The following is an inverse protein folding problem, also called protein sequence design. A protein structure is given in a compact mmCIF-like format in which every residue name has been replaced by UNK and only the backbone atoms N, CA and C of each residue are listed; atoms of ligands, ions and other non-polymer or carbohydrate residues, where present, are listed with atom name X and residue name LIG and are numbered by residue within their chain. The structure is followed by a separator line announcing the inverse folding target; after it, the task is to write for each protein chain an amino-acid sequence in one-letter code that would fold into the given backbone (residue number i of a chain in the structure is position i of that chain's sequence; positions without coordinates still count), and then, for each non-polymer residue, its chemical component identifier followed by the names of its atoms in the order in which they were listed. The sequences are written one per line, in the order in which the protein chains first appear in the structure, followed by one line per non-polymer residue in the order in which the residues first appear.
data_IF_856369786343
#
_entry.id   IF_856369786343
#
_cell.length_a   1.000
_cell.length_b   1.000
_cell.length_c   1.000
_cell.angle_alpha   90.00
_cell.angle_beta   90.00
_cell.angle_gamma   90.00
#
_symmetry.space_group_name_H-M   'P 1'
#
loop_
_entity.id
_entity.type
_entity.pdbx_description
1 polymer ?
#
# COMPACT_ATOMS: atom_id res chain seq x y z
N UNK A 1 7.43 -10.85 25.59
CA UNK A 1 6.34 -9.41 26.08
C UNK A 1 5.16 -9.64 26.27
N UNK A 2 4.58 -9.01 27.90
CA UNK A 2 3.50 -9.59 28.45
C UNK A 2 2.06 -9.72 27.77
N UNK A 3 1.69 -10.23 27.46
CA UNK A 3 0.12 -10.28 26.35
C UNK A 3 -1.07 -9.19 27.22
N UNK A 4 -0.56 -8.97 28.43
CA UNK A 4 -1.55 -7.71 28.89
C UNK A 4 -0.56 -6.22 28.01
N UNK A 5 0.19 -6.21 27.69
CA UNK A 5 0.83 -4.85 27.40
C UNK A 5 0.38 -4.97 25.82
N UNK A 6 -0.09 -6.22 25.14
CA UNK A 6 -0.49 -6.41 23.17
C UNK A 6 -1.97 -5.83 23.54
N UNK A 7 -2.93 -6.32 24.97
CA UNK A 7 -4.32 -6.16 25.08
C UNK A 7 -4.55 -4.54 25.23
N UNK A 8 -3.46 -3.88 26.19
CA UNK A 8 -3.20 -2.14 26.74
C UNK A 8 -3.18 -1.47 24.77
N UNK A 9 -2.09 -1.99 24.39
CA UNK A 9 -2.15 -1.40 23.30
C UNK A 9 -3.32 -1.23 21.61
N UNK A 10 -3.43 -2.72 22.00
CA UNK A 10 -5.04 -3.03 20.76
C UNK A 10 -5.62 -1.92 21.31
N UNK A 11 -6.54 -1.46 22.63
CA UNK A 11 -7.43 -1.13 23.27
C UNK A 11 -7.32 0.68 22.75
N UNK A 12 -5.67 0.97 22.84
CA UNK A 12 -5.19 2.14 22.87
C UNK A 12 -5.67 2.61 21.59
N UNK A 13 -5.02 1.70 20.36
CA UNK A 13 -5.13 2.03 19.29
C UNK A 13 -6.98 1.86 18.91
N UNK A 14 -7.32 0.63 19.23
CA UNK A 14 -9.10 1.08 18.88
C UNK A 14 -10.06 2.33 19.18
N UNK A 15 -9.42 2.77 20.63
CA UNK A 15 -10.17 3.39 21.08
C UNK A 15 -9.64 5.26 20.44
N UNK A 16 -8.41 5.36 20.00
CA UNK A 16 -8.11 6.64 19.14
C UNK A 16 -8.73 6.71 17.82
N UNK A 17 -8.96 5.15 17.24
CA UNK A 17 -9.64 5.71 16.29
C UNK A 17 -10.53 5.52 16.01
N UNK A 18 -11.69 5.17 17.09
CA UNK A 18 -13.16 5.39 17.48
C UNK A 18 -13.29 7.26 17.27
N UNK A 19 -12.27 7.73 18.39
CA UNK A 19 -12.39 8.99 18.49
C UNK A 19 -12.29 9.74 17.03
N UNK A 20 -11.23 9.55 16.50
CA UNK A 20 -10.54 10.25 15.56
C UNK A 20 -11.57 10.29 13.89
N UNK A 21 -11.51 8.54 13.98
CA UNK A 21 -12.45 8.01 12.39
C UNK A 21 -14.04 7.60 12.11
N UNK A 22 -14.23 7.55 13.62
CA UNK A 22 -15.41 7.17 13.89
C UNK A 22 -15.83 5.49 13.67
N UNK A 23 -16.69 4.95 14.44
CA UNK A 23 -16.79 3.72 14.33
C UNK A 23 -17.00 2.47 13.27
N UNK A 24 -17.88 3.28 11.61
CA UNK A 24 -17.80 2.89 10.55
C UNK A 24 -16.36 2.43 9.89
N UNK A 25 -15.43 3.34 9.88
CA UNK A 25 -14.13 3.46 9.97
C UNK A 25 -12.89 2.60 10.83
N UNK A 26 -13.20 2.27 12.08
CA UNK A 26 -13.27 1.33 12.65
C UNK A 26 -13.59 0.06 12.73
N UNK A 27 -14.45 -0.19 12.20
CA UNK A 27 -15.02 -1.39 11.60
C UNK A 27 -14.54 -2.20 10.21
N UNK A 28 -14.25 -1.15 9.27
CA UNK A 28 -13.71 -1.45 8.17
C UNK A 28 -12.08 -1.62 8.59
N UNK A 29 -11.25 -0.94 9.43
CA UNK A 29 -9.92 -1.74 9.94
C UNK A 29 -10.38 -2.65 10.56
N UNK A 30 -10.62 -3.02 11.08
CA UNK A 30 -10.82 -4.25 12.18
C UNK A 30 -10.99 -5.39 11.23
N UNK A 31 -12.14 -5.25 9.99
CA UNK A 31 -12.41 -6.24 9.70
C UNK A 31 -11.16 -6.50 8.10
N UNK A 32 -10.94 -5.43 7.70
CA UNK A 32 -9.73 -4.95 6.60
C UNK A 32 -8.24 -5.55 6.98
N UNK A 33 -8.29 -5.16 8.18
CA UNK A 33 -7.13 -6.00 8.31
C UNK A 33 -7.04 -7.25 9.87
N UNK A 34 -7.57 -7.47 10.12
CA UNK A 34 -8.37 -8.88 10.83
C UNK A 34 -8.19 -10.12 10.08
N UNK A 35 -9.16 -10.43 9.05
CA UNK A 35 -9.45 -11.00 8.36
C UNK A 35 -8.04 -11.25 6.97
N UNK A 36 -7.39 -10.47 6.58
CA UNK A 36 -6.41 -10.78 5.96
C UNK A 36 -5.12 -11.19 7.03
N UNK A 37 -4.97 -11.18 7.86
CA UNK A 37 -4.25 -11.56 9.00
C UNK A 37 -4.27 -12.82 9.56
N UNK A 38 -5.78 -13.55 9.73
CA UNK A 38 -5.81 -14.71 10.29
C UNK A 38 -5.63 -15.55 8.96
N UNK A 39 -5.99 -15.29 7.41
CA UNK A 39 -6.59 -15.95 6.29
C UNK A 39 -5.36 -15.69 5.34
N UNK A 40 -4.63 -14.32 5.57
CA UNK A 40 -3.56 -14.25 4.50
C UNK A 40 -4.18 -13.74 3.25
N UNK A 41 -5.50 -13.53 3.12
CA UNK A 41 -6.03 -13.32 1.45
C UNK A 41 -6.45 -11.90 2.07
N UNK A 42 -6.24 -10.69 0.98
CA UNK A 42 -6.48 -9.65 0.90
C UNK A 42 -8.33 -9.49 0.39
N UNK A 43 -8.48 -8.24 1.35
CA UNK A 43 -9.99 -8.56 0.70
C UNK A 43 -10.01 -7.64 -0.57
N UNK A 44 -10.72 -7.74 -1.33
CA UNK A 44 -10.85 -7.30 -3.10
C UNK A 44 -11.97 -5.70 -2.80
N UNK A 45 -13.09 -6.07 -1.90
CA UNK A 45 -13.55 -4.37 -1.51
C UNK A 45 -12.70 -3.97 -1.01
N UNK A 46 -12.04 -3.90 -0.68
CA UNK A 46 -10.55 -2.75 0.12
C UNK A 46 -9.49 -3.09 0.18
N UNK A 47 -9.16 -3.16 -1.12
CA UNK A 47 -8.01 -3.58 -1.88
C UNK A 47 -7.50 -2.71 -3.15
N UNK A 48 -8.75 -2.80 -4.06
CA UNK A 48 -8.62 -2.53 -5.70
C UNK A 48 -9.54 -1.17 -5.81
N UNK A 49 -7.66 -0.31 -5.81
CA UNK A 49 -7.83 0.81 -6.22
C UNK A 49 -8.34 1.69 -7.72
N UNK A 50 -7.92 0.85 -8.53
CA UNK A 50 -8.29 0.79 -9.85
C UNK A 50 -8.77 -0.28 -10.97
N UNK A 51 -8.78 -0.38 -11.70
CA UNK A 51 -9.15 -1.79 -12.36
C UNK A 51 -7.37 -2.67 -12.75
N UNK A 52 -6.24 -1.68 -12.61
CA UNK A 52 -4.97 -1.76 -12.81
C UNK A 52 -4.06 -2.06 -11.20
N UNK A 53 -4.58 -1.38 -10.25
CA UNK A 53 -3.74 -0.87 -9.21
C UNK A 53 -4.57 -1.44 -7.68
N UNK A 54 -3.58 -2.42 -7.25
CA UNK A 54 -4.26 -2.64 -5.91
C UNK A 54 -3.14 -2.36 -4.69
N UNK A 55 -3.53 -2.01 -3.68
CA UNK A 55 -3.25 -1.86 -2.27
C UNK A 55 -3.69 -2.76 -0.99
N UNK A 56 -2.51 -3.00 -0.42
CA UNK A 56 -3.42 -3.99 0.61
C UNK A 56 -2.33 -4.77 1.96
N UNK A 57 -2.47 -5.59 2.35
CA UNK A 57 -1.63 -5.95 3.54
C UNK A 57 -0.89 -7.37 3.12
N UNK A 58 0.15 -7.93 3.39
CA UNK A 58 0.88 -9.27 3.33
C UNK A 58 -0.34 -10.31 2.94
N UNK A 59 0.65 -10.85 2.13
CA UNK A 59 -0.41 -12.09 1.65
C UNK A 59 0.42 -13.41 1.85
N UNK A 60 0.02 -14.27 1.68
CA UNK A 60 0.50 -15.81 1.69
C UNK A 60 -0.10 -16.76 0.14
N UNK A 61 0.38 -17.85 0.39
CA UNK A 61 0.39 -18.51 -0.48
C UNK A 61 -1.47 -18.91 -1.44
N UNK A 62 -2.10 -19.03 -0.23
CA UNK A 62 -3.72 -18.61 -0.37
C UNK A 62 -4.10 -17.20 -0.83
N UNK A 63 -3.93 -15.86 -0.44
CA UNK A 63 -3.67 -14.94 -0.83
C UNK A 63 -3.26 -14.80 -2.14
N UNK A 64 -1.87 -15.08 -2.59
CA UNK A 64 -1.20 -15.08 -3.98
C UNK A 64 -2.41 -15.75 -5.47
N UNK A 65 -2.94 -16.99 -4.72
CA UNK A 65 -3.54 -17.43 -5.35
C UNK A 65 -5.25 -17.05 -6.04
N UNK A 66 -5.52 -16.22 -4.97
CA UNK A 66 -6.64 -15.41 -5.03
C UNK A 66 -6.04 -14.39 -5.55
N UNK A 67 -5.21 -13.34 -5.47
CA UNK A 67 -4.64 -12.33 -6.31
C UNK A 67 -4.80 -12.52 -8.06
N UNK A 68 -4.39 -13.69 -8.27
CA UNK A 68 -3.43 -14.40 -9.43
C UNK A 68 -4.66 -14.73 -10.56
N UNK A 69 -6.07 -15.41 -9.52
CA UNK A 69 -7.69 -15.57 -10.39
C UNK A 69 -7.75 -14.09 -10.50
N UNK A 70 -7.70 -12.77 -9.58
CA UNK A 70 -8.34 -11.66 -10.43
C UNK A 70 -7.49 -11.11 -11.43
N UNK A 71 -6.39 -11.17 -11.93
CA UNK A 71 -5.37 -11.07 -12.67
C UNK A 71 -4.39 -9.91 -12.64
N UNK A 72 -4.02 -10.34 -10.85
CA UNK A 72 -2.87 -9.36 -10.62
C UNK A 72 -1.80 -10.68 -10.96
N UNK A 73 -0.79 -10.09 -11.65
CA UNK A 73 0.42 -10.30 -11.94
C UNK A 73 1.96 -9.93 -11.73
N UNK A 74 1.42 -8.75 -11.57
CA UNK A 74 3.00 -7.98 -10.51
C UNK A 74 2.59 -7.74 -8.97
N UNK A 75 3.74 -7.66 -8.32
CA UNK A 75 3.24 -6.64 -6.83
C UNK A 75 4.79 -6.57 -6.52
N UNK A 76 4.75 -5.22 -5.84
CA UNK A 76 6.01 -4.24 -5.59
C UNK A 76 6.14 -4.52 -3.78
N UNK A 77 6.45 -4.61 -3.10
CA UNK A 77 6.58 -5.22 -1.81
C UNK A 77 7.86 -4.25 -1.01
N UNK A 78 7.19 -3.58 -0.13
CA UNK A 78 7.58 -2.43 0.32
C UNK A 78 8.24 -2.71 2.03
N UNK A 79 8.44 -3.99 2.41
CA UNK A 79 8.60 -4.70 3.57
C UNK A 79 9.92 -5.14 3.52
N UNK A 80 10.92 -4.07 4.25
CA UNK A 80 12.25 -4.60 4.62
C UNK A 80 12.57 -5.64 5.71
N UNK A 81 11.62 -6.07 6.22
CA UNK A 81 11.44 -7.31 7.26
C UNK A 81 10.88 -8.65 6.45
N UNK A 82 10.42 -8.80 5.03
CA UNK A 82 10.06 -10.03 4.50
C UNK A 82 10.38 -9.35 3.63
N UNK A 83 11.18 -10.84 2.32
CA UNK A 83 11.25 -10.37 0.76
C UNK A 83 10.10 -11.94 0.51
N UNK A 84 9.25 -11.17 -0.19
CA UNK A 84 8.58 -12.51 -1.24
C UNK A 84 9.03 -13.39 -2.10
N UNK A 85 10.05 -12.69 -2.59
CA UNK A 85 11.06 -14.09 -3.33
C UNK A 85 11.13 -15.17 -2.17
N UNK A 86 12.45 -14.82 -1.28
CA UNK A 86 12.76 -15.55 -0.55
C UNK A 86 11.91 -16.57 -0.06
N UNK A 87 10.74 -15.99 -0.03
CA UNK A 87 9.29 -17.05 0.62
C UNK A 87 8.45 -17.38 -0.54
N UNK A 88 8.39 -17.83 -1.50
CA UNK A 88 8.20 -18.35 -2.67
C UNK A 88 6.77 -17.64 -3.15
N UNK A 89 6.50 -16.40 -2.65
CA UNK A 89 5.77 -15.43 -2.68
C UNK A 89 5.63 -14.33 -3.85
N UNK A 90 6.51 -14.23 -4.55
CA UNK A 90 6.72 -13.14 -5.57
C UNK A 90 5.71 -13.56 -6.81
N UNK A 91 5.21 -12.61 -7.48
CA UNK A 91 4.38 -13.08 -8.80
C UNK A 91 5.43 -12.74 -10.04
N UNK A 92 5.22 -13.03 -10.80
CA UNK A 92 5.66 -13.52 -12.44
C UNK A 92 6.79 -11.55 -12.26
N UNK A 93 5.84 -10.76 -12.14
CA UNK A 93 6.90 -9.41 -12.44
C UNK A 93 6.92 -9.17 -10.15
N UNK A 94 8.01 -8.91 -10.29
CA UNK A 94 8.34 -8.47 -8.82
C UNK A 94 9.05 -7.48 -8.50
N UNK A 95 8.71 -6.27 -7.39
CA UNK A 95 9.79 -5.56 -7.44
C UNK A 95 9.88 -5.33 -6.11
N UNK A 96 11.01 -5.72 -5.34
CA UNK A 96 11.47 -5.58 -4.03
C UNK A 96 12.28 -3.79 -3.87
N UNK A 97 11.58 -3.39 -3.21
CA UNK A 97 11.49 -1.90 -2.34
C UNK A 97 11.70 -1.58 -1.30
N UNK A 98 12.74 -2.23 -0.29
CA UNK A 98 12.67 -2.61 1.54
C UNK A 98 12.56 -0.98 2.04
N UNK A 99 11.82 -0.76 2.67
CA UNK A 99 11.80 0.38 3.46
C UNK A 99 10.95 -0.03 5.28
N UNK A 100 11.86 1.27 5.60
CA UNK A 100 11.40 0.56 7.50
C UNK A 100 9.97 1.02 7.47
N UNK A 101 9.34 0.33 8.35
CA UNK A 101 8.22 1.10 9.03
C UNK A 101 7.94 2.29 9.60
N UNK A 102 6.96 3.13 9.29
CA UNK A 102 6.75 3.99 9.22
C UNK A 102 7.65 5.20 9.14
N UNK A 103 8.49 4.97 8.05
CA UNK A 103 9.29 5.35 7.41
C UNK A 103 8.93 5.48 6.01
N UNK A 104 9.38 6.61 4.91
CA UNK A 104 9.09 7.03 3.71
C UNK A 104 10.23 5.96 2.37
N UNK A 105 9.43 5.32 1.19
CA UNK A 105 10.59 4.87 0.89
C UNK A 105 11.33 6.15 -0.14
N UNK A 106 12.75 5.90 -0.48
CA UNK A 106 13.52 7.02 -0.85
C UNK A 106 13.21 7.40 -2.02
N UNK A 107 13.62 8.63 -2.42
CA UNK A 107 13.57 8.90 -4.18
C UNK A 107 13.59 8.04 -4.87
N UNK A 108 14.57 7.35 -4.99
CA UNK A 108 15.02 6.03 -6.04
C UNK A 108 13.72 5.01 -6.18
N UNK A 109 13.37 4.71 -4.50
CA UNK A 109 12.56 3.55 -4.36
C UNK A 109 11.24 4.49 -5.07
N UNK A 110 10.67 5.50 -4.90
CA UNK A 110 9.53 5.94 -6.18
C UNK A 110 9.95 5.97 -7.08
N UNK A 111 10.32 6.81 -7.77
CA UNK A 111 10.90 6.18 -8.77
C UNK A 111 10.55 5.02 -9.83
N UNK A 112 11.73 3.92 -9.23
CA UNK A 112 11.75 2.50 -9.35
C UNK A 112 10.34 1.40 -9.52
N UNK A 113 9.31 2.30 -8.36
CA UNK A 113 8.38 1.33 -7.68
C UNK A 113 7.32 2.09 -8.84
N UNK A 114 7.03 3.61 -9.24
CA UNK A 114 6.46 3.87 -10.27
C UNK A 114 6.96 3.06 -11.82
N UNK A 115 7.77 2.99 -12.37
CA UNK A 115 8.34 2.89 -13.38
C UNK A 115 8.18 1.49 -13.52
N UNK A 116 8.04 0.54 -12.41
CA UNK A 116 7.57 -0.74 -12.60
C UNK A 116 6.49 -1.06 -12.72
N UNK A 117 5.68 -0.09 -12.05
CA UNK A 117 3.83 -0.13 -11.80
C UNK A 117 3.62 0.00 -13.42
N UNK A 118 4.18 1.25 -14.12
CA UNK A 118 3.86 1.58 -15.35
C UNK A 118 4.05 0.66 -16.43
N UNK A 119 5.24 0.31 -16.63
CA UNK A 119 5.54 -1.31 -17.20
C UNK A 119 4.95 -2.25 -17.38
N UNK A 120 4.37 -3.07 -15.98
CA UNK A 120 3.46 -4.04 -16.17
C UNK A 120 1.65 -3.33 -16.05
N UNK A 121 1.22 -2.19 -15.55
CA UNK A 121 0.10 -1.75 -16.56
C UNK A 121 0.23 -1.44 -18.34
N UNK A 122 1.02 -1.11 -18.18
CA UNK A 122 0.53 -0.86 -20.19
C UNK A 122 0.94 -2.04 -20.65
N UNK A 123 1.99 -3.22 -19.96
CA UNK A 123 1.46 -3.99 -20.62
C UNK A 123 0.53 -5.30 -20.16
N UNK A 124 -1.05 -4.34 -19.93
CA UNK A 124 -2.04 -4.91 -19.73
C UNK A 124 -2.45 -5.50 -18.44
N UNK A 125 -1.28 -5.72 -17.04
CA UNK A 125 -1.45 -6.38 -15.96
C UNK A 125 -2.35 -5.76 -15.10
N UNK A 126 -1.71 -6.40 -13.47
CA UNK A 126 -2.38 -5.56 -12.62
C UNK A 126 -1.19 -5.92 -11.61
N UNK A 127 -1.23 -4.68 -10.76
CA UNK A 127 -0.27 -4.63 -9.40
C UNK A 127 -0.77 -4.39 -8.11
N UNK A 128 -0.47 -5.36 -7.53
CA UNK A 128 -0.93 -5.44 -6.12
C UNK A 128 0.51 -5.02 -5.44
N UNK A 129 0.59 -3.66 -4.83
CA UNK A 129 1.67 -2.56 -3.61
C UNK A 129 0.88 -3.58 -2.38
N UNK A 130 2.16 -3.77 -1.66
CA UNK A 130 1.68 -4.29 -0.20
C UNK A 130 3.01 -3.97 0.57
N UNK A 131 2.44 -3.93 2.08
CA UNK A 131 4.08 -3.44 2.91
C UNK A 131 3.24 -4.95 3.99
N UNK A 132 3.11 -4.36 5.26
CA UNK A 132 2.83 -5.60 6.40
C UNK A 132 1.14 -4.84 6.78
N UNK A 133 0.94 -3.71 7.05
CA UNK A 133 -0.90 -3.91 7.03
C UNK A 133 -1.31 -3.24 5.83
N UNK A 134 -0.87 -2.46 4.69
CA UNK A 134 -1.30 -2.01 3.46
C UNK A 134 -1.90 -0.66 4.02
N UNK A 135 -1.38 0.20 4.78
CA UNK A 135 -2.10 1.48 5.90
C UNK A 135 -1.16 2.64 5.68
N UNK A 136 0.56 2.37 5.08
CA UNK A 136 1.47 3.65 5.33
C UNK A 136 1.90 3.44 3.90
N UNK A 137 3.43 2.46 4.08
CA UNK A 137 4.22 2.28 2.85
C UNK A 137 3.42 1.90 1.33
N UNK A 138 2.53 1.37 1.36
CA UNK A 138 1.58 0.66 0.26
C UNK A 138 0.59 2.04 -0.08
N UNK A 139 0.31 2.51 0.51
CA UNK A 139 -0.79 3.25 0.06
C UNK A 139 0.28 4.35 -0.53
N UNK A 140 1.65 4.90 0.44
CA UNK A 140 2.27 6.33 0.09
C UNK A 140 2.75 5.87 -1.59
N UNK A 141 3.20 4.26 -1.94
CA UNK A 141 3.87 4.32 -2.91
C UNK A 141 2.98 4.27 -4.34
N UNK A 142 1.63 3.92 -3.52
CA UNK A 142 0.11 4.22 -4.69
C UNK A 142 0.20 5.45 -5.30
N UNK A 143 0.24 6.24 -3.85
CA UNK A 143 -0.23 7.29 -4.30
C UNK A 143 0.93 8.20 -5.34
N UNK A 144 2.36 7.82 -5.09
CA UNK A 144 3.20 8.45 -6.15
C UNK A 144 3.29 7.75 -7.62
N UNK A 145 2.34 6.74 -7.87
CA UNK A 145 2.40 6.18 -8.85
C UNK A 145 1.41 7.53 -9.28
N UNK A 146 0.20 7.33 -9.30
CA UNK A 146 -1.19 8.31 -9.08
C UNK A 146 -1.18 9.28 -9.43
N UNK A 147 -0.10 10.41 -8.99
CA UNK A 147 0.81 11.71 -9.26
C UNK A 147 1.67 11.45 -10.56
N UNK A 148 2.48 10.32 -10.44
CA UNK A 148 2.91 10.14 -11.87
C UNK A 148 1.95 9.94 -12.88
N UNK A 149 1.02 9.87 -12.42
CA UNK A 149 0.07 9.33 -14.01
C UNK A 149 -0.89 10.81 -14.41
N UNK A 150 -0.55 12.32 -13.19
CA UNK A 150 -0.64 13.09 -13.50
C UNK A 150 -1.92 13.31 -12.20
N UNK A 151 -2.49 12.86 -11.25
CA UNK A 151 -3.22 13.23 -10.33
C UNK A 151 -2.33 14.06 -9.46
N UNK A 152 -2.85 15.29 -8.77
CA UNK A 152 -2.59 15.84 -7.25
C UNK A 152 -2.02 14.79 -6.27
N UNK A 153 -1.66 15.16 -5.40
CA UNK A 153 -1.40 14.43 -4.39
C UNK A 153 -2.64 13.98 -3.11
N UNK A 154 -3.46 15.45 -3.45
CA UNK A 154 -4.38 15.31 -2.53
C UNK A 154 -5.42 14.35 -3.65
N UNK A 155 -5.58 14.97 -4.20
CA UNK A 155 -6.66 13.38 -5.34
C UNK A 155 -6.14 12.31 -5.40
N UNK A 156 -5.00 11.65 -5.36
CA UNK A 156 -4.52 10.76 -5.18
C UNK A 156 -4.99 9.64 -4.04
N UNK A 157 -4.52 10.49 -3.01
CA UNK A 157 -5.27 10.06 -1.34
C UNK A 157 -6.19 10.02 -1.48
N UNK A 158 -7.18 11.09 -1.69
CA UNK A 158 -8.74 10.92 -1.77
C UNK A 158 -8.91 9.85 -2.89
N UNK A 159 -8.44 9.28 -3.83
CA UNK A 159 -8.96 7.91 -4.44
C UNK A 159 -8.33 6.71 -3.90
N UNK A 160 -7.81 6.79 -2.82
CA UNK A 160 -6.87 5.40 -2.04
C UNK A 160 -7.95 5.55 -1.17
N UNK A 161 -8.38 6.54 -0.37
CA UNK A 161 -9.10 6.03 1.01
C UNK A 161 -10.38 5.73 0.57
N UNK A 162 -11.11 6.43 -0.50
CA UNK A 162 -12.65 5.99 -0.94
C UNK A 162 -12.61 3.96 -0.93
N UNK A 163 -11.92 3.58 -1.48
CA UNK A 163 -11.36 2.13 -1.18
C UNK A 163 -10.79 1.47 0.26
N UNK A 164 -10.10 2.94 1.01
CA UNK A 164 -8.99 2.08 2.03
C UNK A 164 -9.11 3.26 3.28
N UNK A 165 -10.67 3.72 3.20
CA UNK A 165 -10.72 4.80 4.49
C UNK A 165 -9.59 4.83 5.40
N UNK A 166 -9.23 3.66 6.10
CA UNK A 166 -8.63 3.34 7.20
C UNK A 166 -6.80 3.85 6.93
N UNK A 167 -6.54 4.28 5.85
CA UNK A 167 -4.98 4.38 5.63
C UNK A 167 -4.50 5.67 6.39
N UNK A 168 -3.22 5.60 7.12
CA UNK A 168 -2.24 6.38 7.59
C UNK A 168 -1.20 6.60 7.18
N UNK A 169 -1.35 7.74 6.24
CA UNK A 169 0.11 8.26 5.89
C UNK A 169 0.96 9.28 6.97
N UNK A 170 1.88 8.77 7.23
CA UNK A 170 2.71 9.68 8.27
C UNK A 170 3.19 10.63 7.90
N UNK A 171 3.41 11.49 8.55
CA UNK A 171 3.85 12.93 8.09
C UNK A 171 5.33 12.88 7.16
N UNK A 172 6.62 12.33 7.89
CA UNK A 172 7.47 11.81 6.71
C UNK A 172 6.98 11.40 5.03
N UNK A 173 5.95 10.38 5.30
CA UNK A 173 5.58 9.84 4.07
C UNK A 173 5.29 10.69 3.10
N UNK A 174 4.05 11.75 4.02
CA UNK A 174 3.43 12.52 3.39
C UNK A 174 4.48 13.83 2.52
N UNK A 175 5.69 14.18 3.15
CA UNK A 175 6.42 14.97 3.09
C UNK A 175 7.48 14.46 1.94
N UNK A 176 7.41 13.57 1.93
CA UNK A 176 8.35 12.42 0.48
C UNK A 176 7.41 12.28 -0.73
N UNK A 177 6.28 11.93 -0.32
CA UNK A 177 5.29 12.05 -1.56
C UNK A 177 5.21 13.48 -2.27
N UNK A 178 5.67 14.88 -1.47
CA UNK A 178 4.78 16.00 -2.08
C UNK A 178 6.52 16.33 -2.63
N UNK A 179 7.28 16.21 -2.33
CA UNK A 179 9.01 16.46 -2.84
C UNK A 179 9.24 15.88 -3.89
N UNK A 180 8.44 14.72 -4.13
CA UNK A 180 8.40 13.70 -5.45
C UNK A 180 7.59 14.23 -6.29
N UNK A 181 6.08 14.55 -5.88
CA UNK A 181 4.98 15.51 -6.74
C UNK A 181 6.19 16.66 -7.62
N UNK A 182 7.02 17.52 -6.90
CA UNK A 182 7.00 18.53 -7.35
C UNK A 182 8.58 17.99 -8.01
N UNK A 183 9.28 17.37 -7.99
CA UNK A 183 10.58 16.79 -9.00
C UNK A 183 9.91 16.62 -10.25
N UNK A 184 8.81 15.24 -10.22
CA UNK A 184 8.21 15.11 -11.71
C UNK A 184 7.54 16.59 -12.40
N UNK A 185 6.86 17.37 -11.34
CA UNK A 185 6.23 18.70 -12.04
C UNK A 185 7.26 19.69 -12.70
N UNK A 186 8.56 19.71 -12.14
CA UNK A 186 9.80 20.29 -12.72
C UNK A 186 10.08 19.74 -14.00
N UNK A 187 10.35 18.48 -14.45
CA UNK A 187 10.82 17.15 -15.42
C UNK A 187 9.98 17.80 -16.38
N UNK A 188 8.28 18.05 -16.07
CA UNK A 188 7.46 18.17 -16.99
C UNK A 188 7.34 19.65 -18.06
N UNK A 189 7.75 20.05 -17.10
CA UNK A 189 8.03 21.85 -18.17
C UNK A 189 9.17 21.99 -18.75
N UNK A 190 10.33 21.20 -18.10
CA UNK A 190 11.74 21.20 -18.73
C UNK A 190 11.81 20.16 -20.54
N UNK A 191 10.41 19.61 -20.62
CA UNK A 191 10.66 18.51 -22.08
C UNK A 191 9.54 19.26 -23.10
#
# INVERSE_FOLDING_TARGET
MNLLHQIQKGWAILTRRLREQGLWVTLQWAFGRGLPKLTGVPLAYNSRITPHLWVGPQFNARGKRYLERRGVNGSVNLRVEFDDAANGLAFANYCYLPTVDDDCPSPEHFQKGVDFIRSVVQGGGQVYIHCKAGVGRAPTMAAAYLVAEGMSVDEAIALIKRTRPFITITPPQMEALHQYAAAIADHRVEG
#
